data_IF_988849891813
#
_entry.id   IF_988849891813
#
_cell.length_a   1.000
_cell.length_b   1.000
_cell.length_c   1.000
_cell.angle_alpha   90.00
_cell.angle_beta   90.00
_cell.angle_gamma   90.00
#
_symmetry.space_group_name_H-M   'P 1'
#
loop_
_entity.id
_entity.type
_entity.pdbx_description
1 polymer ?
#
# COMPACT_ATOMS: atom_id res chain seq x y z
N UNK A 1 0.47 41.89 10.52
CA UNK A 1 1.09 40.68 9.76
C UNK A 1 0.69 39.75 10.04
N UNK A 2 0.48 39.14 9.02
CA UNK A 2 -0.07 37.38 9.26
C UNK A 2 1.10 36.41 8.90
N UNK A 3 1.68 35.87 9.74
CA UNK A 3 2.61 34.93 9.70
C UNK A 3 2.13 33.05 10.30
N UNK A 4 2.47 32.34 9.62
CA UNK A 4 2.49 30.90 10.11
C UNK A 4 3.73 30.79 10.96
N UNK A 5 2.82 30.18 12.02
CA UNK A 5 4.03 30.08 13.18
C UNK A 5 4.94 28.78 12.64
N UNK A 6 6.44 28.53 13.03
CA UNK A 6 6.57 27.04 13.00
C UNK A 6 6.24 26.23 13.95
N UNK A 7 5.42 24.97 13.41
CA UNK A 7 5.40 24.47 14.01
C UNK A 7 6.32 23.13 13.84
N UNK A 8 6.74 22.83 15.54
CA UNK A 8 7.82 21.73 14.62
C UNK A 8 7.41 20.60 14.60
N UNK A 9 8.34 19.36 13.32
CA UNK A 9 8.27 18.37 12.60
C UNK A 9 7.15 17.92 13.78
N UNK A 10 6.10 16.59 13.50
CA UNK A 10 5.85 15.21 14.33
C UNK A 10 6.94 14.74 13.77
N UNK A 11 7.05 13.53 15.05
CA UNK A 11 8.20 12.59 15.07
C UNK A 11 7.60 11.61 14.23
N UNK A 12 8.36 11.29 13.44
CA UNK A 12 7.84 9.87 12.46
C UNK A 12 7.15 8.56 12.82
N UNK A 13 5.67 8.42 12.07
CA UNK A 13 5.46 7.30 12.70
C UNK A 13 6.23 6.41 12.17
N UNK A 14 6.49 5.03 13.24
CA UNK A 14 7.74 4.03 12.70
C UNK A 14 6.61 2.96 12.30
N UNK A 15 5.53 2.99 12.32
CA UNK A 15 4.75 2.23 11.63
C UNK A 15 3.27 2.50 10.39
N UNK A 16 4.29 3.08 9.54
CA UNK A 16 3.88 3.07 7.80
C UNK A 16 4.64 2.39 7.38
N UNK A 17 3.50 1.75 6.59
CA UNK A 17 4.04 0.36 5.50
C UNK A 17 3.48 1.56 3.77
N UNK A 18 4.25 1.59 3.27
CA UNK A 18 4.04 2.56 1.50
C UNK A 18 4.10 1.17 0.63
N UNK A 19 3.00 1.46 -0.47
CA UNK A 19 3.38 0.34 -1.40
C UNK A 19 2.63 0.60 -2.79
N UNK A 20 2.59 0.13 -3.26
CA UNK A 20 2.48 0.50 -5.20
C UNK A 20 2.01 -0.96 -5.85
N UNK A 21 0.64 -1.03 -6.75
CA UNK A 21 0.51 -2.24 -7.68
C UNK A 21 0.94 -2.16 -9.06
N UNK A 22 1.61 -2.75 -9.47
CA UNK A 22 1.55 -2.77 -10.94
C UNK A 22 0.11 -3.57 -11.61
N UNK A 23 -0.17 -3.61 -13.03
CA UNK A 23 -1.37 -4.39 -13.64
C UNK A 23 -0.89 -4.79 -14.81
N UNK A 24 -1.25 -6.39 -15.14
CA UNK A 24 -1.52 -6.34 -16.89
C UNK A 24 -2.69 -5.81 -16.98
N UNK A 25 -2.50 -5.21 -17.96
CA UNK A 25 -3.83 -4.91 -18.71
C UNK A 25 -4.22 -5.29 -20.52
N UNK A 26 -3.53 -6.29 -20.36
CA UNK A 26 -3.56 -6.88 -22.01
C UNK A 26 -4.81 -7.64 -22.09
N UNK A 27 -5.90 -8.12 -21.92
CA UNK A 27 -7.12 -8.18 -22.08
C UNK A 27 -8.58 -7.28 -21.18
N UNK A 28 -7.81 -6.03 -21.17
CA UNK A 28 -8.49 -4.61 -21.14
C UNK A 28 -9.63 -4.72 -19.45
N UNK A 29 -8.76 -5.68 -18.42
CA UNK A 29 -9.38 -5.80 -17.33
C UNK A 29 -7.77 -5.71 -16.73
N UNK A 30 -7.54 -4.53 -15.81
CA UNK A 30 -6.63 -4.87 -14.89
C UNK A 30 -6.49 -6.02 -13.36
N UNK A 31 -5.45 -6.12 -13.93
CA UNK A 31 -4.71 -7.74 -12.96
C UNK A 31 -3.46 -7.57 -12.10
N UNK A 32 -3.97 -7.17 -11.04
CA UNK A 32 -2.19 -7.01 -10.27
C UNK A 32 -1.23 -8.11 -10.68
N UNK A 33 -0.41 -7.96 -11.45
CA UNK A 33 0.45 -8.85 -11.83
C UNK A 33 1.78 -8.51 -10.85
N UNK A 34 2.04 -7.22 -10.00
CA UNK A 34 3.03 -6.70 -9.31
C UNK A 34 3.45 -6.03 -8.61
N UNK A 35 3.45 -6.56 -7.08
CA UNK A 35 3.13 -5.17 -5.46
C UNK A 35 4.44 -5.64 -5.04
N UNK A 36 4.77 -4.17 -4.64
CA UNK A 36 5.96 -3.98 -3.84
C UNK A 36 5.39 -3.26 -2.62
N UNK A 37 5.90 -3.47 -1.25
CA UNK A 37 5.29 -2.93 -0.24
C UNK A 37 7.04 -2.50 0.41
N UNK A 38 7.13 -1.30 1.00
CA UNK A 38 7.98 -0.53 1.89
C UNK A 38 8.27 -0.27 3.18
N UNK A 39 8.46 -0.82 4.46
CA UNK A 39 8.44 -0.05 5.50
C UNK A 39 9.18 0.70 5.61
N UNK A 40 9.32 1.69 6.97
CA UNK A 40 9.80 3.02 7.08
C UNK A 40 11.23 2.75 7.35
N UNK A 41 11.50 1.60 7.52
CA UNK A 41 13.45 1.02 7.51
C UNK A 41 13.59 1.06 6.46
N UNK A 42 13.26 1.03 5.41
CA UNK A 42 13.59 0.62 3.53
C UNK A 42 13.47 -0.75 3.28
N UNK A 43 13.30 -1.35 4.20
CA UNK A 43 13.19 -3.19 3.91
C UNK A 43 11.77 -3.07 2.86
N UNK A 44 12.10 -3.99 2.06
CA UNK A 44 11.24 -4.39 0.91
C UNK A 44 10.32 -5.92 0.86
N UNK A 45 9.00 -5.83 0.66
CA UNK A 45 8.30 -7.17 0.12
C UNK A 45 8.02 -7.09 -0.78
N UNK A 46 8.58 -7.72 -1.94
CA UNK A 46 7.87 -8.00 -3.10
C UNK A 46 6.99 -9.18 -3.10
N UNK A 47 5.91 -9.17 -4.28
CA UNK A 47 5.02 -10.07 -4.47
C UNK A 47 5.24 -10.32 -6.08
N UNK A 48 4.64 -11.45 -6.77
CA UNK A 48 5.08 -11.48 -8.20
C UNK A 48 4.05 -12.14 -8.62
N UNK A 49 3.50 -11.92 -10.17
CA UNK A 49 2.91 -13.09 -10.40
C UNK A 49 1.51 -12.79 -10.21
N UNK A 50 0.55 -13.45 -11.13
CA UNK A 50 -1.46 -13.14 -10.76
C UNK A 50 -1.60 -13.80 -9.64
N UNK A 51 -0.63 -14.13 -8.88
CA UNK A 51 -1.39 -14.60 -7.38
C UNK A 51 -0.91 -13.21 -6.46
N UNK A 52 -0.11 -11.86 -6.82
CA UNK A 52 0.44 -10.69 -6.06
C UNK A 52 -0.84 -10.02 -5.12
N UNK A 53 -2.08 -9.61 -5.45
CA UNK A 53 -2.49 -9.05 -5.19
C UNK A 53 -3.49 -9.69 -3.68
N UNK A 54 -3.33 -11.39 -3.95
CA UNK A 54 -3.81 -12.18 -2.91
C UNK A 54 -3.00 -11.84 -1.71
N UNK A 55 -1.17 -12.80 -2.26
CA UNK A 55 -0.80 -12.53 -1.62
C UNK A 55 -0.19 -11.40 -0.62
N UNK A 56 -0.15 -10.43 -1.26
CA UNK A 56 -0.12 -9.02 -0.41
C UNK A 56 -0.91 -8.96 0.44
N UNK A 57 -2.24 -9.01 0.03
CA UNK A 57 -3.91 -8.63 0.94
C UNK A 57 -3.62 -10.07 2.39
N UNK A 58 -3.18 -11.04 1.89
CA UNK A 58 -2.92 -11.80 3.29
C UNK A 58 -1.82 -11.63 3.99
N UNK A 59 -0.31 -11.22 3.11
CA UNK A 59 0.61 -10.43 4.42
C UNK A 59 0.24 -9.31 4.71
N UNK A 60 -0.70 -8.23 4.29
CA UNK A 60 -1.08 -7.14 4.55
C UNK A 60 -1.85 -6.89 5.84
N UNK A 61 -2.92 -7.96 6.13
CA UNK A 61 -3.99 -8.10 7.22
C UNK A 61 -3.14 -9.14 7.96
N UNK A 62 -2.06 -9.76 7.97
CA UNK A 62 -1.98 -10.81 9.22
C UNK A 62 -1.10 -10.21 10.51
N UNK A 63 -1.47 -10.50 11.86
CA UNK A 63 -1.52 -9.83 12.72
C UNK A 63 -0.12 -8.90 13.40
N UNK A 64 0.86 -9.53 12.71
CA UNK A 64 1.44 -8.41 12.23
C UNK A 64 1.69 -7.19 12.24
N UNK A 65 0.90 -6.58 11.13
CA UNK A 65 1.10 -5.33 10.54
C UNK A 65 -0.29 -4.69 11.33
N UNK A 66 -1.24 -5.10 11.93
CA UNK A 66 -1.92 -4.56 13.14
C UNK A 66 -1.60 -2.82 13.70
N UNK A 67 -2.46 -2.01 13.45
CA UNK A 67 -1.96 -1.21 13.50
C UNK A 67 -0.91 0.03 12.53
N UNK A 68 -0.96 -0.72 11.38
CA UNK A 68 0.17 0.24 10.22
C UNK A 68 -1.00 1.14 9.84
N UNK A 69 -0.50 1.88 9.35
CA UNK A 69 -1.02 2.88 8.31
C UNK A 69 -0.27 2.71 6.79
N UNK A 70 -0.99 2.03 6.31
CA UNK A 70 -0.82 1.77 4.96
C UNK A 70 -1.00 2.50 3.86
N UNK A 71 -0.06 3.27 2.53
CA UNK A 71 -0.23 4.16 1.92
C UNK A 71 0.40 4.21 0.43
N UNK A 72 -0.36 4.13 -0.66
CA UNK A 72 -0.34 3.83 -2.04
C UNK A 72 -0.42 5.73 -2.00
N UNK A 73 0.35 5.90 -3.54
CA UNK A 73 0.06 7.12 -4.50
C UNK A 73 -0.91 7.49 -4.63
N UNK A 74 -1.52 6.41 -5.07
CA UNK A 74 -3.69 6.52 -5.76
C UNK A 74 -4.08 5.34 -5.13
N UNK A 75 -4.33 5.67 -3.73
CA UNK A 75 -5.05 4.88 -2.88
C UNK A 75 -6.34 4.58 -3.33
N UNK A 76 -7.16 5.94 -3.33
CA UNK A 76 -8.32 6.11 -3.56
C UNK A 76 -8.98 5.52 -4.70
N UNK A 77 -7.80 6.08 -5.61
CA UNK A 77 -8.50 6.02 -7.35
C UNK A 77 -8.00 4.78 -8.16
N UNK A 78 -6.86 3.85 -7.38
CA UNK A 78 -6.52 3.12 -8.12
C UNK A 78 -6.19 1.50 -7.20
N UNK A 79 -5.38 1.48 -6.00
CA UNK A 79 -4.52 0.47 -5.22
C UNK A 79 -5.40 -0.02 -4.61
N UNK A 80 -6.20 0.83 -3.73
CA UNK A 80 -7.41 0.34 -3.00
C UNK A 80 -8.33 -0.15 -3.28
N UNK A 81 -8.31 -0.21 -4.82
CA UNK A 81 -10.06 -0.53 -5.14
C UNK A 81 -9.72 -2.24 -5.48
N UNK A 82 -8.50 -2.69 -5.37
CA UNK A 82 -7.92 -3.85 -5.57
C UNK A 82 -8.06 -5.00 -4.12
N UNK A 83 -7.35 -3.99 -3.13
CA UNK A 83 -7.86 -4.37 -1.59
C UNK A 83 -9.23 -4.76 -1.71
N UNK A 84 -9.85 -3.36 -1.87
CA UNK A 84 -11.29 -3.34 -1.40
C UNK A 84 -12.26 -4.78 -2.22
N UNK A 85 -11.48 -4.85 -3.53
CA UNK A 85 -12.07 -6.16 -4.33
C UNK A 85 -12.28 -7.52 -3.43
N UNK A 86 -10.88 -7.72 -3.02
CA UNK A 86 -10.43 -9.07 -2.29
C UNK A 86 -10.85 -9.08 -0.80
N UNK A 87 -11.66 -7.92 -0.14
CA UNK A 87 -12.37 -8.08 1.17
C UNK A 87 -13.81 -8.16 0.99
N UNK A 88 -14.18 -8.02 -0.53
CA UNK A 88 -15.56 -8.65 -0.42
C UNK A 88 -16.07 -9.49 -0.69
N UNK A 89 -14.95 -10.42 -1.47
CA UNK A 89 -14.98 -11.57 -1.88
C UNK A 89 -14.82 -12.82 -0.95
#
# INVERSE_FOLDING_TARGET
MCYLPRVAPKEPSTNLIFFDFETDQTLGEHVVNFAVAQYTDGREKIFRGYSACQEFCKWLFAPLHKNHTVIAHNMKGFDGQFISGWMLE
#
